data_IF_819815401932
#
_entry.id   IF_819815401932
#
_cell.length_a   1.000
_cell.length_b   1.000
_cell.length_c   1.000
_cell.angle_alpha   90.00
_cell.angle_beta   90.00
_cell.angle_gamma   90.00
#
_symmetry.space_group_name_H-M   'P 1'
#
loop_
_entity.id
_entity.type
_entity.pdbx_description
1 polymer ?
#
# COMPACT_ATOMS: atom_id res chain seq x y z
N UNK A 1 10.18 19.37 -9.78
CA UNK A 1 10.02 18.00 -10.79
C UNK A 1 8.75 17.05 -10.76
N UNK A 2 8.00 16.44 -10.89
CA UNK A 2 6.88 15.46 -10.49
C UNK A 2 7.88 13.80 -9.66
N UNK A 3 7.35 13.68 -8.82
CA UNK A 3 8.28 12.08 -8.61
C UNK A 3 7.67 11.24 -9.80
N UNK A 4 8.99 10.69 -9.82
CA UNK A 4 8.50 9.46 -10.61
C UNK A 4 8.19 8.31 -10.30
N UNK A 5 7.01 8.27 -11.27
CA UNK A 5 6.18 6.70 -10.88
C UNK A 5 6.63 5.50 -10.47
N UNK A 6 6.01 5.39 -9.35
CA UNK A 6 6.41 4.29 -8.39
C UNK A 6 7.09 2.59 -8.94
N UNK A 7 5.93 2.53 -10.34
CA UNK A 7 6.20 1.35 -11.36
C UNK A 7 7.93 1.66 -11.93
N UNK A 8 8.19 2.11 -12.46
CA UNK A 8 9.60 3.03 -13.06
C UNK A 8 10.48 3.04 -11.77
N UNK A 9 10.30 3.34 -10.40
CA UNK A 9 11.66 2.98 -9.28
C UNK A 9 11.54 2.03 -9.48
N UNK A 10 10.51 0.73 -9.38
CA UNK A 10 10.20 -0.69 -8.59
C UNK A 10 10.73 -1.57 -9.73
N UNK A 11 10.60 -1.04 -11.33
CA UNK A 11 11.56 -1.72 -12.26
C UNK A 11 12.80 -1.27 -12.46
N UNK A 12 13.18 -0.21 -11.93
CA UNK A 12 15.03 -0.02 -11.83
C UNK A 12 15.48 -0.65 -11.02
N UNK A 13 14.68 -0.33 -9.50
CA UNK A 13 15.22 -1.73 -8.28
C UNK A 13 15.36 -2.58 -8.61
N UNK A 14 14.28 -3.53 -9.68
CA UNK A 14 14.47 -5.00 -9.47
C UNK A 14 15.52 -5.64 -10.83
N UNK A 15 15.94 -4.50 -12.00
CA UNK A 15 17.32 -5.05 -12.48
C UNK A 15 18.22 -4.45 -11.72
N UNK A 16 18.24 -3.31 -10.78
CA UNK A 16 19.64 -3.33 -10.29
C UNK A 16 19.70 -4.40 -8.97
N UNK A 17 19.08 -4.67 -8.46
CA UNK A 17 18.85 -5.32 -7.18
C UNK A 17 17.60 -6.72 -6.89
N UNK A 18 18.02 -8.03 -8.26
CA UNK A 18 16.80 -8.70 -8.56
C UNK A 18 16.83 -9.50 -7.32
N UNK A 19 17.40 -9.73 -6.22
CA UNK A 19 17.24 -10.78 -5.12
C UNK A 19 16.19 -10.09 -3.91
N UNK A 20 15.72 -8.74 -4.56
CA UNK A 20 14.85 -7.90 -3.53
C UNK A 20 13.61 -8.09 -3.59
N UNK A 21 12.60 -7.69 -3.06
CA UNK A 21 11.36 -7.54 -3.30
C UNK A 21 10.79 -6.16 -3.65
N UNK A 22 10.22 -6.05 -4.11
CA UNK A 22 9.63 -4.66 -4.86
C UNK A 22 8.45 -4.90 -4.86
N UNK A 23 7.40 -3.89 -4.07
CA UNK A 23 5.80 -3.74 -4.71
C UNK A 23 4.97 -1.95 -4.49
N UNK A 24 5.05 -1.71 -5.58
CA UNK A 24 4.96 -0.38 -5.75
C UNK A 24 3.30 -0.32 -5.33
N UNK A 25 3.07 0.91 -4.87
CA UNK A 25 1.22 0.99 -5.35
C UNK A 25 1.48 1.97 -6.35
N UNK A 26 0.39 1.29 -7.11
CA UNK A 26 -0.37 2.01 -8.09
C UNK A 26 -1.59 2.96 -7.90
N UNK A 27 -1.09 3.95 -8.00
CA UNK A 27 -2.15 5.01 -7.98
C UNK A 27 -3.49 4.89 -9.31
N UNK A 28 -4.25 4.63 -8.95
CA UNK A 28 -5.53 4.99 -9.97
C UNK A 28 -6.03 5.67 -10.50
N UNK A 29 -6.66 7.15 -9.48
CA UNK A 29 -7.46 7.64 -9.81
C UNK A 29 -7.04 8.90 -10.96
N UNK A 30 -6.23 8.89 -11.45
CA UNK A 30 -5.64 9.80 -12.79
C UNK A 30 -5.30 8.89 -14.06
N UNK A 31 -5.19 7.72 -14.09
CA UNK A 31 -4.81 7.16 -15.04
C UNK A 31 -5.95 6.63 -15.70
N UNK A 32 -5.90 6.30 -16.98
CA UNK A 32 -6.77 5.56 -18.31
C UNK A 32 -6.75 4.22 -17.70
N UNK A 33 -7.76 3.21 -18.14
CA UNK A 33 -7.13 1.96 -18.15
C UNK A 33 -5.72 1.64 -19.33
N UNK A 34 -5.78 1.86 -19.83
CA UNK A 34 -4.49 1.31 -20.92
C UNK A 34 -3.37 2.15 -19.62
N UNK A 35 -3.38 2.98 -19.26
CA UNK A 35 -2.11 3.73 -18.40
C UNK A 35 -1.86 2.45 -17.02
N UNK A 36 -3.12 1.91 -16.58
CA UNK A 36 -2.78 0.92 -15.57
C UNK A 36 -2.46 -0.41 -16.17
N UNK A 37 -2.57 -0.45 -17.45
CA UNK A 37 -2.42 -2.18 -18.18
C UNK A 37 -0.95 -2.32 -18.21
N UNK A 38 -0.44 -0.68 -18.97
CA UNK A 38 0.55 -0.90 -19.51
C UNK A 38 1.83 -0.90 -18.37
N UNK A 39 1.55 -0.13 -16.89
CA UNK A 39 2.37 -0.05 -15.61
C UNK A 39 1.67 -1.55 -15.24
N UNK A 40 1.40 -2.20 -15.16
CA UNK A 40 1.18 -3.70 -14.73
C UNK A 40 1.69 -4.39 -15.78
N UNK A 41 1.61 -4.55 -16.82
CA UNK A 41 2.42 -5.33 -18.08
C UNK A 41 4.17 -4.90 -17.93
N UNK A 42 3.96 -4.15 -17.66
CA UNK A 42 5.52 -3.58 -17.24
C UNK A 42 6.05 -4.42 -16.36
N UNK A 43 5.44 -3.95 -15.31
CA UNK A 43 6.22 -4.48 -13.95
C UNK A 43 6.39 -6.16 -14.14
N UNK A 44 5.32 -6.70 -14.49
CA UNK A 44 5.17 -8.33 -14.76
C UNK A 44 6.06 -8.53 -16.22
N UNK A 45 6.46 -7.44 -16.88
CA UNK A 45 7.89 -8.38 -17.55
C UNK A 45 9.19 -7.76 -17.19
N UNK A 46 9.25 -7.39 -16.19
CA UNK A 46 10.67 -6.96 -15.36
C UNK A 46 10.39 -8.07 -14.17
N UNK A 47 9.69 -8.41 -13.89
CA UNK A 47 9.61 -9.44 -12.84
C UNK A 47 9.80 -8.43 -11.23
N UNK A 48 8.90 -7.68 -11.58
CA UNK A 48 8.55 -6.77 -9.91
C UNK A 48 7.59 -7.73 -9.30
N UNK A 49 7.56 -7.88 -8.15
CA UNK A 49 7.06 -9.09 -7.33
C UNK A 49 5.47 -8.83 -7.21
N UNK A 50 5.42 -7.89 -7.07
CA UNK A 50 3.52 -7.15 -6.59
C UNK A 50 3.22 -5.95 -7.03
N UNK A 51 1.96 -5.41 -6.67
CA UNK A 51 1.76 -4.00 -6.66
C UNK A 51 0.78 -4.00 -6.21
N UNK A 52 -0.04 -2.66 -5.94
CA UNK A 52 -1.41 -2.26 -4.80
C UNK A 52 -1.51 -1.36 -5.44
N UNK A 53 -3.00 -1.81 -6.28
CA UNK A 53 -3.82 -0.75 -6.89
C UNK A 53 -4.39 0.07 -5.99
N UNK A 54 -4.27 1.27 -5.56
CA UNK A 54 -5.24 2.21 -4.82
C UNK A 54 -5.59 3.45 -5.54
N UNK A 55 -7.23 3.76 -5.05
CA UNK A 55 -7.65 5.38 -5.82
C UNK A 55 -6.72 6.70 -4.98
N UNK A 56 -6.18 6.43 -4.11
CA UNK A 56 -5.48 7.43 -3.40
C UNK A 56 -6.10 9.05 -3.55
N UNK A 57 -5.15 10.70 -2.95
CA UNK A 57 -5.76 11.27 -2.97
C UNK A 57 -6.59 12.38 -4.34
N UNK A 58 -7.21 13.07 -3.84
CA UNK A 58 -7.94 14.11 -4.90
C UNK A 58 -6.53 14.38 -5.87
N UNK A 59 -6.48 13.87 -7.58
CA UNK A 59 -5.92 15.11 -7.97
C UNK A 59 -5.97 16.48 -7.99
N UNK A 60 -4.99 16.85 -8.16
CA UNK A 60 -4.83 18.24 -7.94
C UNK A 60 -4.79 19.53 -9.51
N UNK A 61 -4.95 18.46 -10.38
CA UNK A 61 -5.12 18.77 -11.61
C UNK A 61 -6.38 17.65 -12.44
N UNK A 62 -7.09 18.61 -13.66
CA UNK A 62 -7.63 17.51 -13.99
C UNK A 62 -8.79 16.71 -12.82
N UNK A 63 -9.80 15.86 -13.67
CA UNK A 63 -10.84 15.06 -12.58
C UNK A 63 -10.54 13.56 -12.79
N UNK A 64 -10.73 12.71 -11.34
CA UNK A 64 -10.57 11.62 -10.78
C UNK A 64 -10.85 10.69 -12.32
N UNK A 65 -9.93 9.85 -12.84
CA UNK A 65 -11.09 9.40 -13.56
C UNK A 65 -10.99 7.27 -13.09
N UNK A 66 -12.10 7.05 -13.24
CA UNK A 66 -12.38 5.19 -12.58
C UNK A 66 -12.31 4.69 -13.62
N UNK A 67 -11.75 3.61 -13.56
CA UNK A 67 -11.26 2.36 -14.51
C UNK A 67 -12.14 1.43 -13.90
N UNK A 68 -13.40 0.78 -14.88
CA UNK A 68 -14.00 -0.37 -14.47
C UNK A 68 -13.73 -1.90 -14.54
N UNK A 69 -14.09 -3.18 -14.10
CA UNK A 69 -13.41 -3.86 -14.17
C UNK A 69 -13.70 -4.76 -15.62
N UNK A 70 -14.38 -4.41 -16.90
CA UNK A 70 -14.63 -4.28 -18.11
C UNK A 70 -13.84 -3.15 -18.32
N UNK A 71 -12.78 -2.93 -18.22
CA UNK A 71 -11.82 -1.38 -18.88
C UNK A 71 -11.87 -0.68 -19.43
N UNK A 72 -13.59 -0.23 -19.65
CA UNK A 72 -14.09 1.03 -19.69
C UNK A 72 -14.16 2.25 -18.42
N UNK A 73 -13.81 3.35 -19.05
CA UNK A 73 -13.72 4.23 -17.75
C UNK A 73 -14.56 5.47 -17.90
N UNK A 74 -14.55 6.06 -16.68
CA UNK A 74 -15.68 6.97 -16.25
C UNK A 74 -14.76 8.19 -15.59
N UNK A 75 -14.93 9.63 -16.26
CA UNK A 75 -14.54 10.58 -15.85
C UNK A 75 -15.40 11.49 -14.63
N UNK A 76 -15.20 11.53 -13.31
CA UNK A 76 -15.61 11.50 -12.34
C UNK A 76 -15.55 13.59 -12.08
N UNK A 77 -17.00 14.23 -11.94
CA UNK A 77 -16.60 15.29 -12.20
C UNK A 77 -17.17 16.45 -10.96
N UNK A 78 -18.34 15.57 -10.35
CA UNK A 78 -18.63 16.16 -8.86
C UNK A 78 -17.90 15.42 -8.16
N UNK A 79 -17.63 16.68 -6.91
CA UNK A 79 -16.61 16.26 -5.59
C UNK A 79 -17.50 15.04 -5.19
N UNK A 80 -18.60 14.85 -4.52
CA UNK A 80 -19.40 14.22 -4.01
C UNK A 80 -19.12 12.50 -4.58
N UNK A 81 -19.50 12.31 -6.00
CA UNK A 81 -19.27 11.11 -6.56
C UNK A 81 -17.76 10.68 -6.91
N UNK A 82 -16.67 11.64 -6.20
CA UNK A 82 -15.36 11.17 -6.07
C UNK A 82 -15.06 11.17 -4.78
N UNK A 83 -15.59 11.47 -3.67
CA UNK A 83 -15.66 10.92 -2.17
C UNK A 83 -16.28 10.29 -2.08
N UNK A 84 -17.28 9.58 -2.96
CA UNK A 84 -17.77 8.21 -2.41
C UNK A 84 -16.78 7.20 -3.29
N UNK A 85 -16.53 7.50 -4.60
CA UNK A 85 -15.60 6.63 -4.89
C UNK A 85 -14.77 6.44 -4.14
N UNK A 86 -13.60 7.00 -3.58
CA UNK A 86 -12.18 7.08 -3.17
C UNK A 86 -12.96 6.19 -1.16
N UNK A 87 -13.66 6.26 -0.77
CA UNK A 87 -14.30 5.68 0.62
C UNK A 87 -14.60 4.39 0.35
N UNK A 88 -15.20 4.29 -1.18
CA UNK A 88 -15.57 2.55 -1.34
C UNK A 88 -14.33 1.82 -1.26
N UNK A 89 -14.33 0.58 -1.24
CA UNK A 89 -13.29 -0.56 -1.41
C UNK A 89 -13.35 -0.55 -2.77
N UNK A 90 -15.00 -0.48 -3.20
CA UNK A 90 -14.75 -0.98 -4.92
C UNK A 90 -13.93 -0.53 -5.82
N UNK A 91 -12.91 0.94 -5.96
CA UNK A 91 -12.43 1.20 -7.49
C UNK A 91 -10.96 0.17 -7.40
N UNK A 92 -10.44 -0.12 -6.22
CA UNK A 92 -9.55 -1.37 -6.15
C UNK A 92 -9.48 -2.90 -6.69
N UNK A 93 -10.84 -2.99 -6.07
CA UNK A 93 -11.31 -4.66 -6.62
C UNK A 93 -11.80 -4.24 -8.45
N UNK A 94 -12.29 -3.45 -8.38
CA UNK A 94 -12.86 -3.20 -10.10
C UNK A 94 -11.30 -2.77 -10.71
N UNK A 95 -10.07 -2.25 -10.52
CA UNK A 95 -8.65 -2.25 -11.23
C UNK A 95 -8.13 -4.01 -11.12
N UNK A 96 -8.26 -4.58 -9.72
CA UNK A 96 -7.35 -5.79 -9.38
C UNK A 96 -8.12 -6.52 -10.67
N UNK A 97 -9.79 -6.75 -10.97
CA UNK A 97 -10.59 -7.79 -11.89
C UNK A 97 -10.38 -7.03 -12.77
N UNK A 98 -10.15 -6.21 -13.02
CA UNK A 98 -9.80 -5.54 -15.10
C UNK A 98 -8.48 -5.90 -14.85
N UNK A 99 -7.35 -5.92 -14.29
CA UNK A 99 -6.17 -6.68 -14.48
C UNK A 99 -5.71 -8.13 -14.50
N UNK A 100 -6.93 -8.81 -13.73
CA UNK A 100 -6.99 -10.10 -13.78
C UNK A 100 -7.69 -10.98 -15.06
N UNK A 101 -8.50 -10.14 -15.27
CA UNK A 101 -9.72 -11.22 -16.16
C UNK A 101 -9.50 -10.02 -17.69
N UNK A 102 -9.24 -9.14 -17.77
CA UNK A 102 -9.19 -8.43 -19.35
C UNK A 102 -7.70 -8.44 -19.66
N UNK A 103 -6.71 -7.43 -19.07
CA UNK A 103 -5.60 -7.30 -19.03
C UNK A 103 -4.99 -8.48 -18.93
N UNK A 104 -5.04 -9.66 -18.24
CA UNK A 104 -4.56 -10.85 -18.13
C UNK A 104 -2.95 -10.73 -17.46
N UNK A 105 -2.42 -9.91 -16.70
CA UNK A 105 -1.96 -10.13 -15.71
C UNK A 105 -2.09 -11.00 -14.71
N UNK A 106 -1.17 -11.76 -14.98
CA UNK A 106 -0.88 -13.47 -14.52
C UNK A 106 0.20 -13.56 -13.35
N UNK A 107 1.12 -13.62 -13.42
CA UNK A 107 2.72 -13.39 -12.56
C UNK A 107 2.73 -12.49 -11.75
N UNK A 108 2.46 -10.85 -12.10
CA UNK A 108 2.49 -9.94 -11.07
C UNK A 108 1.41 -10.08 -9.79
N UNK A 109 2.07 -10.16 -8.73
CA UNK A 109 0.91 -10.29 -7.32
C UNK A 109 0.25 -9.18 -6.98
N UNK A 110 -1.09 -9.31 -7.01
CA UNK A 110 -1.85 -8.03 -6.51
C UNK A 110 -2.25 -7.54 -5.21
N UNK A 111 -1.70 -6.49 -4.06
CA UNK A 111 -2.03 -6.11 -3.35
C UNK A 111 -3.11 -6.07 -2.52
N UNK A 112 -3.93 -5.91 -1.55
CA UNK A 112 -4.88 -5.32 -0.69
C UNK A 112 -4.45 -3.89 0.12
N UNK A 113 -5.09 -2.58 0.02
CA UNK A 113 -4.99 -1.70 0.68
C UNK A 113 -5.52 -1.76 1.62
N UNK A 114 -5.22 -2.03 3.23
CA UNK A 114 -6.53 -2.10 4.50
C UNK A 114 -5.95 -0.89 5.54
N UNK A 115 -6.80 -0.75 6.23
CA UNK A 115 -6.68 0.63 6.88
C UNK A 115 -7.30 0.07 8.33
N UNK A 116 -6.51 0.64 9.90
CA UNK A 116 -7.11 0.65 11.07
C UNK A 116 -8.66 1.54 11.12
N UNK A 117 -8.42 2.32 10.23
CA UNK A 117 -9.97 3.58 10.28
C UNK A 117 -11.28 2.93 10.09
N UNK A 118 -11.41 1.72 9.42
CA UNK A 118 -12.68 0.86 9.49
C UNK A 118 -12.73 -0.31 10.63
N UNK A 119 -14.05 -0.91 10.67
CA UNK A 119 -13.71 -1.81 11.37
C UNK A 119 -13.04 -3.23 11.07
N UNK A 120 -12.63 -4.00 12.22
CA UNK A 120 -11.53 -5.27 11.39
C UNK A 120 -12.35 -6.14 10.27
N UNK A 121 -13.71 -6.44 10.70
CA UNK A 121 -14.49 -7.08 9.86
C UNK A 121 -14.60 -6.54 8.59
N UNK A 122 -14.64 -5.36 8.37
CA UNK A 122 -14.24 -4.37 6.57
C UNK A 122 -13.09 -4.97 6.29
N UNK A 123 -12.07 -4.72 6.54
CA UNK A 123 -10.73 -5.39 6.16
C UNK A 123 -10.46 -6.83 6.70
N UNK A 124 -11.14 -7.77 6.52
CA UNK A 124 -11.20 -8.90 7.05
C UNK A 124 -11.96 -9.92 5.61
N UNK A 125 -13.33 -8.91 5.16
CA UNK A 125 -14.45 -9.51 4.13
C UNK A 125 -13.24 -8.93 2.60
N UNK A 126 -12.70 -7.85 3.00
CA UNK A 126 -11.74 -8.09 1.80
C UNK A 126 -10.60 -8.92 1.53
N UNK A 127 -9.88 -8.85 2.35
CA UNK A 127 -8.70 -9.85 2.36
C UNK A 127 -9.34 -11.14 2.03
N UNK A 128 -10.41 -11.89 2.34
CA UNK A 128 -10.65 -12.95 1.84
C UNK A 128 -11.01 -13.26 0.32
N UNK A 129 -11.01 -11.76 -0.79
CA UNK A 129 -11.03 -12.08 -2.19
C UNK A 129 -10.08 -12.32 -2.41
N UNK A 130 -9.64 -12.68 -3.94
CA UNK A 130 -8.69 -12.65 -4.46
C UNK A 130 -7.24 -11.65 -4.78
N UNK A 131 -6.61 -11.16 -3.61
CA UNK A 131 -5.88 -10.61 -3.49
C UNK A 131 -4.44 -11.48 -2.70
N UNK A 132 -3.29 -11.35 -3.86
CA UNK A 132 -1.94 -12.02 -3.08
C UNK A 132 -1.61 -11.79 -1.80
N UNK A 133 -1.73 -10.27 -1.08
CA UNK A 133 -0.96 -9.96 -0.08
C UNK A 133 -1.87 -8.75 0.34
N UNK A 134 -1.16 -7.99 1.66
CA UNK A 134 -2.04 -7.03 2.35
C UNK A 134 -1.11 -6.02 2.54
N UNK A 135 -1.18 -4.75 3.00
CA UNK A 135 -0.37 -3.93 3.35
C UNK A 135 -1.66 -2.86 4.59
N UNK A 136 -1.39 -2.71 5.54
CA UNK A 136 -1.91 -2.56 6.41
C UNK A 136 -1.64 -1.08 7.19
N UNK A 137 -2.42 0.25 6.55
CA UNK A 137 -2.22 1.57 7.10
C UNK A 137 -2.46 1.84 8.54
N UNK A 138 -1.77 2.92 8.96
CA UNK A 138 -1.86 3.41 9.87
C UNK A 138 -2.35 3.26 11.49
N UNK A 139 -1.10 1.94 11.75
CA UNK A 139 -0.84 1.20 12.67
C UNK A 139 -0.12 1.81 14.28
N UNK A 140 -0.72 1.71 14.90
CA UNK A 140 -0.03 2.95 16.72
C UNK A 140 -0.77 1.68 17.62
N UNK A 141 -0.28 1.92 18.36
CA UNK A 141 -0.80 1.19 19.69
C UNK A 141 -2.41 0.74 20.48
N UNK A 142 -3.32 2.13 19.43
CA UNK A 142 -4.33 1.45 19.60
C UNK A 142 -5.13 0.59 18.52
N UNK A 143 -4.54 0.70 17.49
CA UNK A 143 -5.29 -0.48 16.01
C UNK A 143 -4.48 -1.47 16.20
N UNK A 144 -3.05 -1.84 16.74
CA UNK A 144 -2.80 -2.89 17.14
C UNK A 144 -3.30 -4.08 17.15
N UNK A 145 -4.49 -4.35 18.47
CA UNK A 145 -5.27 -5.65 18.20
C UNK A 145 -5.77 -5.83 17.11
N UNK A 146 -6.13 -4.50 16.43
CA UNK A 146 -6.69 -4.70 14.52
C UNK A 146 -5.77 -5.35 14.25
N UNK A 147 -4.86 -4.82 14.05
CA UNK A 147 -3.87 -5.55 13.14
C UNK A 147 -3.92 -7.57 13.63
N UNK A 148 -3.58 -7.57 15.14
CA UNK A 148 -3.63 -8.92 15.13
C UNK A 148 -4.75 -9.97 14.63
N UNK A 149 -5.96 -8.67 14.56
CA UNK A 149 -7.16 -9.77 14.33
C UNK A 149 -6.89 -10.02 12.52
N UNK A 150 -6.42 -8.75 11.55
CA UNK A 150 -6.75 -8.80 10.12
C UNK A 150 -5.51 -10.22 9.79
N UNK A 151 -4.01 -9.82 10.27
CA UNK A 151 -2.96 -10.72 10.44
C UNK A 151 -3.33 -12.30 10.94
N UNK A 152 -4.18 -12.54 11.87
CA UNK A 152 -4.60 -13.73 11.82
C UNK A 152 -5.19 -14.71 10.76
N UNK A 153 -6.20 -13.42 10.23
CA UNK A 153 -6.85 -14.20 8.84
C UNK A 153 -5.80 -14.05 7.57
N UNK A 154 -5.53 -13.61 7.58
CA UNK A 154 -4.06 -13.87 6.06
C UNK A 154 -3.34 -14.43 6.22
N UNK A 155 -3.13 -15.12 7.70
CA UNK A 155 -2.18 -16.24 8.05
C UNK A 155 -3.08 -17.66 7.57
N UNK A 156 -3.82 -17.76 8.01
CA UNK A 156 -5.45 -18.82 7.65
C UNK A 156 -5.05 -19.26 6.42
N UNK A 157 -5.31 -17.31 5.16
CA UNK A 157 -5.38 -17.62 4.05
C UNK A 157 -3.95 -18.14 3.14
N UNK A 158 -2.98 -17.91 3.85
CA UNK A 158 -1.82 -17.89 3.08
C UNK A 158 -0.96 -16.55 3.04
N UNK A 159 -1.79 -15.52 3.02
CA UNK A 159 -1.68 -14.36 2.37
C UNK A 159 -0.29 -13.42 3.46
N UNK A 160 0.71 -12.50 2.93
CA UNK A 160 1.30 -12.10 3.65
C UNK A 160 1.24 -10.24 3.96
N UNK A 161 1.08 -10.23 5.06
CA UNK A 161 0.35 -8.86 5.46
C UNK A 161 1.93 -8.15 5.75
N UNK A 162 1.18 -6.58 5.77
CA UNK A 162 2.80 -5.35 5.57
C UNK A 162 2.05 -4.45 6.40
N UNK A 163 2.27 -4.28 7.79
CA UNK A 163 2.23 -2.63 8.12
C UNK A 163 2.72 -2.17 7.99
N UNK A 164 2.55 -0.89 7.59
CA UNK A 164 2.92 0.85 7.81
C UNK A 164 3.31 1.08 9.05
N UNK A 165 5.13 0.93 9.39
CA UNK A 165 5.57 1.48 10.51
C UNK A 165 5.84 2.78 10.67
N UNK A 166 5.32 3.30 11.25
CA UNK A 166 5.91 4.91 10.41
C UNK A 166 6.31 5.40 12.01
N UNK A 167 7.54 5.73 12.21
CA UNK A 167 8.38 6.52 13.67
C UNK A 167 8.58 7.76 13.27
N UNK A 168 7.76 8.51 14.43
CA UNK A 168 7.71 9.98 14.38
C UNK A 168 9.11 10.70 14.72
N UNK A 169 9.43 11.49 14.11
CA UNK A 169 10.76 12.34 14.25
C UNK A 169 10.46 13.72 14.28
N UNK A 170 11.11 14.54 14.57
CA UNK A 170 11.24 16.31 14.19
C UNK A 170 10.95 16.93 13.25
N UNK A 171 11.34 16.48 12.07
CA UNK A 171 11.33 16.57 11.63
C UNK A 171 10.04 16.42 10.51
N UNK A 172 9.29 15.23 10.73
CA UNK A 172 8.63 14.37 9.74
C UNK A 172 6.98 14.53 10.51
N UNK A 173 7.01 15.60 11.52
CA UNK A 173 5.95 15.98 12.49
C UNK A 173 4.90 16.79 11.82
N UNK A 174 5.22 17.68 10.68
CA UNK A 174 4.40 18.83 9.90
C UNK A 174 3.57 17.66 8.78
N UNK A 175 4.20 16.60 8.21
CA UNK A 175 3.99 16.13 7.47
C UNK A 175 2.78 15.10 7.70
N UNK A 176 3.27 14.36 9.26
CA UNK A 176 1.92 13.44 10.01
C UNK A 176 0.57 14.36 10.11
N UNK A 177 1.07 15.73 10.69
CA UNK A 177 0.05 16.59 11.29
C UNK A 177 -0.86 16.46 9.41
N UNK A 178 -0.34 16.82 8.49
CA UNK A 178 -1.21 17.38 7.37
C UNK A 178 -1.40 16.00 6.72
N UNK A 179 -1.21 15.02 6.79
CA UNK A 179 -1.85 13.49 6.21
C UNK A 179 -2.72 13.06 7.30
N UNK A 180 -2.83 13.78 8.79
CA UNK A 180 -3.41 13.07 9.52
C UNK A 180 -3.48 11.33 10.03
N UNK A 181 -2.10 11.71 10.05
CA UNK A 181 -1.96 10.32 10.56
C UNK A 181 -1.01 10.31 11.96
N UNK A 182 -1.37 9.18 13.04
CA UNK A 182 -0.77 8.86 14.42
C UNK A 182 0.57 8.42 13.87
N UNK A 183 2.05 8.67 14.38
CA UNK A 183 3.16 7.96 14.37
C UNK A 183 2.91 6.63 15.41
N UNK A 184 3.34 5.26 14.39
CA UNK A 184 3.06 3.94 15.60
C UNK A 184 3.93 4.17 16.36
N UNK A 185 5.36 4.92 16.52
CA UNK A 185 6.30 4.63 17.77
C UNK A 185 7.24 5.99 17.64
N UNK A 186 7.74 6.58 18.46
CA UNK A 186 9.36 7.30 18.36
C UNK A 186 10.27 6.30 17.78
N UNK A 187 11.73 7.29 17.61
CA UNK A 187 12.69 6.50 17.53
C UNK A 187 13.12 5.31 18.92
N UNK A 188 13.08 6.20 19.96
CA UNK A 188 13.43 5.97 21.10
C UNK A 188 12.72 4.23 21.76
N UNK A 189 11.45 4.30 21.32
CA UNK A 189 10.81 2.67 21.40
C UNK A 189 10.34 2.08 19.65
N UNK A 190 10.88 2.84 19.06
CA UNK A 190 10.57 1.89 17.63
C UNK A 190 10.94 0.29 17.60
N UNK A 191 11.91 0.06 18.14
CA UNK A 191 12.12 -1.18 18.42
C UNK A 191 11.53 -2.13 19.46
N UNK A 192 11.13 -1.83 20.35
CA UNK A 192 10.20 -2.47 21.84
C UNK A 192 9.00 -2.44 20.66
N UNK A 193 8.36 -1.62 19.91
CA UNK A 193 7.09 -1.66 19.30
C UNK A 193 7.09 -3.24 18.49
N UNK A 194 8.02 -3.03 17.25
CA UNK A 194 8.76 -3.77 16.67
C UNK A 194 8.69 -5.13 17.29
N UNK A 195 9.78 -5.53 17.86
CA UNK A 195 9.46 -6.65 18.74
C UNK A 195 8.25 -6.86 19.28
N UNK A 196 6.91 -6.15 19.29
CA UNK A 196 5.55 -6.47 19.34
C UNK A 196 4.79 -7.38 18.28
N UNK A 197 5.28 -7.12 16.87
CA UNK A 197 5.06 -7.87 15.73
C UNK A 197 5.79 -8.90 15.17
N UNK A 198 6.42 -9.42 16.05
CA UNK A 198 7.30 -11.06 15.58
C UNK A 198 6.17 -11.38 15.50
N UNK A 199 6.19 -12.41 14.42
CA UNK A 199 5.50 -13.34 14.25
C UNK A 199 4.52 -13.48 14.20
N UNK A 200 4.14 -11.88 14.40
CA UNK A 200 2.38 -11.22 13.73
C UNK A 200 2.05 -11.05 12.40
N UNK A 201 3.23 -10.60 11.43
CA UNK A 201 3.41 -10.16 10.35
C UNK A 201 4.04 -10.55 9.60
N UNK A 202 4.16 -10.57 8.56
CA UNK A 202 5.34 -11.07 7.42
C UNK A 202 6.55 -9.75 7.06
N UNK A 203 6.46 -8.61 7.75
CA UNK A 203 7.43 -7.72 7.58
C UNK A 203 6.93 -6.29 7.67
N UNK A 204 7.55 -5.18 8.19
CA UNK A 204 7.22 -3.96 8.39
C UNK A 204 7.43 -3.11 6.67
N UNK A 205 6.47 -2.03 6.87
CA UNK A 205 7.39 -1.02 6.00
C UNK A 205 7.20 0.01 6.38
N UNK A 206 9.20 -0.04 7.27
CA UNK A 206 9.64 1.13 8.07
C UNK A 206 9.43 2.53 6.87
N UNK A 207 9.33 3.77 7.94
CA UNK A 207 9.47 4.61 7.46
C UNK A 207 9.28 6.08 8.50
N UNK A 208 10.71 6.97 8.39
CA UNK A 208 10.08 8.68 8.98
C UNK A 208 9.51 9.42 7.86
N UNK A 209 8.98 9.02 7.10
CA UNK A 209 8.17 10.02 6.17
C UNK A 209 8.69 11.25 5.99
N UNK A 210 9.68 11.37 5.02
CA UNK A 210 10.22 12.46 4.43
C UNK A 210 11.54 12.84 5.44
N UNK A 211 11.80 11.97 6.36
CA UNK A 211 13.29 12.01 7.39
C UNK A 211 13.96 11.11 6.66
N UNK A 212 15.15 11.02 5.93
CA UNK A 212 16.09 10.34 5.42
C UNK A 212 16.96 10.10 5.92
N UNK A 213 17.24 10.68 6.89
CA UNK A 213 18.24 10.62 8.43
C UNK A 213 17.26 9.35 9.45
N UNK A 214 16.42 9.67 9.60
CA UNK A 214 15.43 9.24 10.69
C UNK A 214 15.18 7.80 9.41
N UNK A 215 15.09 7.80 8.29
CA UNK A 215 14.27 6.33 7.79
C UNK A 215 16.24 5.38 8.16
N UNK A 216 17.41 5.90 7.65
CA UNK A 216 18.39 5.26 7.83
C UNK A 216 18.78 5.03 9.43
N UNK A 217 18.55 5.80 10.42
CA UNK A 217 18.91 5.35 11.66
C UNK A 217 17.40 4.46 11.98
N UNK A 218 16.62 4.46 11.93
CA UNK A 218 15.79 3.43 11.99
C UNK A 218 15.90 2.32 11.36
N UNK A 219 16.40 2.13 10.26
CA UNK A 219 17.02 0.65 9.65
C UNK A 219 18.13 0.10 10.04
N UNK A 220 19.11 1.07 10.93
CA UNK A 220 19.92 0.26 11.75
C UNK A 220 19.42 -0.08 13.27
N UNK A 221 18.11 0.20 13.78
CA UNK A 221 18.05 0.22 14.72
C UNK A 221 16.90 -1.54 15.09
N UNK A 222 16.39 -1.61 13.17
CA UNK A 222 15.35 -2.41 13.43
C UNK A 222 16.55 -3.88 12.53
N UNK A 223 17.34 -3.73 12.36
CA UNK A 223 18.32 -4.98 12.43
C UNK A 223 18.16 -6.37 13.41
N UNK A 224 18.07 -5.56 15.03
CA UNK A 224 17.85 -6.37 15.81
C UNK A 224 16.79 -7.52 15.82
N UNK A 225 16.10 -6.72 15.06
CA UNK A 225 14.76 -7.89 14.69
C UNK A 225 14.12 -8.41 13.18
N UNK A 226 15.14 -8.39 12.80
CA UNK A 226 15.47 -8.81 11.05
C UNK A 226 15.77 -10.26 11.28
N UNK A 227 14.67 -11.17 10.97
CA UNK A 227 15.16 -12.07 10.84
C UNK A 227 15.45 -13.16 9.43
#
# INVERSE_FOLDING_TARGET
MPAPSAAAVACTLKIKYPEKIALPMLITNYKGPLEIAAAAKACEAVGVDGMVPDPGDAPKYGHPIRTRKDGSCEILTSPEEFENFRRSTGPAEEVKEFLRDVVKVNKLKLGCLVTSRRPAEDAITRIKNSWDFSFFLRLDEESLPKLKDVASECKKLGKPIYPYFVVGTPKNKKILEMIGWTSTATMENALEFAKKLDGVVDGIIATCLGDIAGDKQLLEILQEVRS
#
